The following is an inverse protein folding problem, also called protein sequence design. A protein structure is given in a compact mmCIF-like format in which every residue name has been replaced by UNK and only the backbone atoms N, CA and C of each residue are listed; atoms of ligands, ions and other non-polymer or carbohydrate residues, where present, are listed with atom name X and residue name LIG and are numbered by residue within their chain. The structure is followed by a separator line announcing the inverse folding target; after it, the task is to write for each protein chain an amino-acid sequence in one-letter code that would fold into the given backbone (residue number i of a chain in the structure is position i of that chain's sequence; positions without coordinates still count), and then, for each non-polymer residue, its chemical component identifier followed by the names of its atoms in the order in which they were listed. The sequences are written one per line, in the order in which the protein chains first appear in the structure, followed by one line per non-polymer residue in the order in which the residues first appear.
data_IF_721940656892
#
_entry.id   IF_721940656892
#
_cell.length_a   1.000
_cell.length_b   1.000
_cell.length_c   1.000
_cell.angle_alpha   90.00
_cell.angle_beta   90.00
_cell.angle_gamma   90.00
#
_symmetry.space_group_name_H-M   'P 1'
#
loop_
_entity.id
_entity.type
_entity.pdbx_description
1 polymer ?
#
# COMPACT_ATOMS: atom_id res chain seq x y z
N UNK A 1 30.46 9.11 20.25
CA UNK A 1 29.60 8.21 21.11
C UNK A 1 28.21 8.39 19.68
N UNK A 2 28.40 7.47 18.86
CA UNK A 2 27.41 7.08 18.35
C UNK A 2 26.14 6.26 18.31
N UNK A 3 25.32 6.54 18.62
CA UNK A 3 23.63 5.90 19.29
C UNK A 3 23.39 4.94 18.25
N UNK A 4 23.55 3.72 18.53
CA UNK A 4 22.61 2.82 17.91
C UNK A 4 21.43 2.95 16.94
N UNK A 5 21.60 3.42 15.55
CA UNK A 5 20.51 2.58 14.43
C UNK A 5 20.26 1.59 13.87
N UNK A 6 20.73 0.74 15.31
CA UNK A 6 20.33 -1.21 15.03
C UNK A 6 19.35 -1.48 15.22
N UNK A 7 18.93 -1.03 16.00
CA UNK A 7 17.30 -1.62 17.00
C UNK A 7 16.07 -1.41 16.35
N UNK A 8 15.88 -0.83 15.28
CA UNK A 8 14.67 -0.67 14.42
C UNK A 8 14.68 -2.00 13.58
N UNK A 9 15.30 -3.27 13.19
CA UNK A 9 15.10 -4.05 12.53
C UNK A 9 14.91 -5.28 13.19
N UNK A 10 14.13 -5.53 13.78
CA UNK A 10 13.97 -6.45 14.42
C UNK A 10 12.28 -7.17 14.15
N UNK A 11 11.93 -8.03 13.90
CA UNK A 11 10.68 -8.68 14.27
C UNK A 11 9.56 -8.21 13.27
N UNK A 12 9.36 -9.02 12.05
CA UNK A 12 8.14 -8.18 11.50
C UNK A 12 6.91 -10.18 12.56
N UNK A 13 7.34 -9.71 13.17
CA UNK A 13 6.03 -10.10 14.66
C UNK A 13 4.71 -9.74 13.62
N UNK A 14 4.01 -10.79 13.72
CA UNK A 14 2.05 -10.83 13.53
C UNK A 14 1.59 -9.10 14.20
N UNK A 15 2.14 -8.54 13.05
CA UNK A 15 1.09 -7.06 13.40
C UNK A 15 -0.26 -7.15 12.85
N UNK A 16 -1.09 -7.19 13.74
CA UNK A 16 -2.37 -7.00 13.66
C UNK A 16 -2.81 -6.61 12.96
N UNK A 17 -2.75 -6.47 11.68
CA UNK A 17 -3.04 -5.26 10.93
C UNK A 17 -4.38 -4.50 11.14
N UNK A 18 -5.02 -4.78 11.53
CA UNK A 18 -6.66 -4.45 11.56
C UNK A 18 -6.63 -3.67 12.95
N UNK A 19 -5.81 -3.49 13.87
CA UNK A 19 -6.04 -2.41 15.05
C UNK A 19 -5.46 -1.35 15.31
N UNK A 20 -4.70 -0.85 13.98
CA UNK A 20 -4.18 0.41 14.12
C UNK A 20 -5.12 1.72 13.73
N UNK A 21 -4.90 2.62 14.78
CA UNK A 21 -5.86 3.65 15.27
C UNK A 21 -5.28 5.00 14.33
N UNK A 22 -6.12 4.55 12.98
CA UNK A 22 -5.27 6.24 12.37
C UNK A 22 -6.11 7.26 12.77
N UNK A 23 -5.63 8.70 12.06
CA UNK A 23 -5.93 10.23 12.19
C UNK A 23 -7.10 10.10 11.16
N UNK A 24 -7.94 11.06 11.78
CA UNK A 24 -9.30 11.55 10.93
C UNK A 24 -9.01 12.64 9.45
N UNK A 25 -9.19 12.22 8.52
CA UNK A 25 -9.23 12.45 7.29
C UNK A 25 -9.60 14.21 7.17
N UNK A 26 -8.86 15.14 6.98
CA UNK A 26 -8.35 16.47 6.70
C UNK A 26 -9.42 16.71 5.03
N UNK A 27 -8.82 15.66 3.98
CA UNK A 27 -9.18 16.16 3.04
C UNK A 27 -11.07 17.02 2.70
N UNK A 28 -10.37 18.13 1.82
CA UNK A 28 -11.57 19.19 1.60
C UNK A 28 -12.70 18.74 0.51
N UNK A 29 -13.90 19.61 0.64
CA UNK A 29 -14.77 18.85 -0.48
C UNK A 29 -13.99 19.55 -2.29
N UNK A 30 -13.24 20.37 -2.00
CA UNK A 30 -12.44 21.12 -2.89
C UNK A 30 -11.90 20.36 -3.66
N UNK A 31 -10.54 19.90 -2.91
CA UNK A 31 -9.59 18.20 -3.11
C UNK A 31 -10.54 17.19 -4.24
N UNK A 32 -11.74 16.69 -2.57
CA UNK A 32 -12.79 15.88 -3.40
C UNK A 32 -13.50 15.79 -4.92
N UNK A 33 -13.32 17.29 -5.30
CA UNK A 33 -13.81 17.85 -6.53
C UNK A 33 -12.92 17.49 -7.36
N UNK A 34 -11.73 18.02 -7.38
CA UNK A 34 -10.67 18.20 -8.02
C UNK A 34 -10.21 16.91 -8.57
N UNK A 35 -10.16 15.67 -7.02
CA UNK A 35 -9.50 14.25 -7.91
C UNK A 35 -10.91 13.62 -8.67
N UNK A 36 -11.69 14.16 -8.38
CA UNK A 36 -13.15 13.46 -9.24
C UNK A 36 -12.99 13.69 -10.25
N UNK A 37 -12.78 14.90 -10.73
CA UNK A 37 -12.50 15.40 -12.29
C UNK A 37 -11.05 14.70 -12.89
N UNK A 38 -9.78 14.72 -11.94
CA UNK A 38 -8.86 14.18 -12.60
C UNK A 38 -8.55 12.67 -12.74
N UNK A 39 -8.89 11.98 -11.80
CA UNK A 39 -8.33 10.52 -11.52
C UNK A 39 -9.37 9.92 -11.28
N UNK A 40 -10.72 10.04 -11.32
CA UNK A 40 -11.86 9.03 -11.48
C UNK A 40 -13.10 8.75 -12.58
N UNK A 41 -12.68 7.78 -12.60
CA UNK A 41 -13.21 7.32 -14.19
C UNK A 41 -15.03 6.83 -13.72
N UNK A 42 -15.90 7.13 -14.82
CA UNK A 42 -17.49 7.24 -14.62
C UNK A 42 -17.92 6.18 -13.77
N UNK A 43 -16.93 5.08 -14.04
CA UNK A 43 -17.88 3.65 -13.21
C UNK A 43 -17.67 3.77 -11.66
N UNK A 44 -16.63 4.73 -10.87
CA UNK A 44 -16.56 4.93 -9.74
C UNK A 44 -17.37 5.89 -9.35
N UNK A 45 -17.40 6.15 -8.14
CA UNK A 45 -17.91 7.19 -7.33
C UNK A 45 -16.72 7.17 -6.06
N UNK A 46 -16.77 8.58 -5.58
CA UNK A 46 -16.07 8.81 -3.97
C UNK A 46 -16.48 10.29 -3.32
N UNK A 47 -16.08 9.71 -1.79
CA UNK A 47 -16.79 10.46 -1.35
C UNK A 47 -15.80 11.03 -0.10
N UNK A 48 -16.01 11.72 0.63
CA UNK A 48 -15.47 12.42 1.97
C UNK A 48 -15.44 10.95 3.26
N UNK A 49 -14.59 10.67 3.92
CA UNK A 49 -14.77 9.78 4.90
C UNK A 49 -15.62 10.07 6.37
N UNK A 50 -16.36 9.46 6.64
CA UNK A 50 -17.06 9.83 7.68
C UNK A 50 -16.72 9.57 9.02
N UNK A 51 -16.70 10.27 9.94
CA UNK A 51 -15.36 10.40 11.17
C UNK A 51 -14.98 8.95 12.20
N UNK A 52 -15.69 8.20 11.95
CA UNK A 52 -15.64 6.99 12.03
C UNK A 52 -14.48 6.18 10.95
N UNK A 53 -14.92 5.90 10.17
CA UNK A 53 -14.13 5.41 8.82
C UNK A 53 -12.41 5.87 9.04
N UNK A 54 -11.71 4.53 8.82
CA UNK A 54 -10.44 4.59 8.77
C UNK A 54 -9.19 3.87 8.36
N UNK A 55 -8.17 4.38 7.39
CA UNK A 55 -7.71 3.45 6.77
C UNK A 55 -7.65 1.79 6.12
N UNK A 56 -7.99 1.34 7.23
CA UNK A 56 -8.27 -0.37 7.72
C UNK A 56 -10.12 -0.39 7.43
N UNK A 57 -10.26 0.15 7.41
CA UNK A 57 -12.21 -0.24 7.53
C UNK A 57 -12.37 -0.94 5.94
N UNK A 58 -12.49 -1.83 6.01
CA UNK A 58 -13.38 -2.75 5.06
C UNK A 58 -14.74 -2.14 4.53
N UNK A 59 -14.94 -1.22 4.07
CA UNK A 59 -16.10 -0.89 4.00
C UNK A 59 -16.28 -1.46 1.82
N UNK A 60 -17.99 -2.12 2.18
CA UNK A 60 -18.52 -2.97 1.18
C UNK A 60 -18.69 -2.80 0.24
N UNK A 61 -18.07 -2.46 -0.91
CA UNK A 61 -17.97 -2.01 -2.07
C UNK A 61 -17.10 -1.15 -2.57
N UNK A 62 -16.53 -0.78 -1.38
CA UNK A 62 -15.17 0.76 -1.25
C UNK A 62 -14.32 0.24 -0.98
N UNK A 63 -13.04 1.54 -1.36
CA UNK A 63 -11.89 1.13 -0.51
C UNK A 63 -11.62 2.87 0.00
N UNK A 64 -10.95 2.48 0.97
CA UNK A 64 -9.93 3.99 1.37
C UNK A 64 -8.56 4.33 0.77
N UNK A 65 -8.40 5.75 0.29
CA UNK A 65 -7.53 5.72 -0.73
C UNK A 65 -6.72 6.79 0.00
N UNK A 66 -5.65 7.64 0.16
CA UNK A 66 -4.90 8.56 0.15
C UNK A 66 -5.32 9.37 -1.27
N UNK A 67 -5.38 10.42 -1.63
CA UNK A 67 -5.05 11.59 -2.45
C UNK A 67 -3.87 11.42 -3.10
N UNK A 68 -2.70 10.94 -2.26
CA UNK A 68 -1.12 10.84 -3.17
C UNK A 68 -0.85 9.66 -3.77
N UNK A 69 -1.75 8.55 -3.00
CA UNK A 69 -1.64 7.97 -4.36
C UNK A 69 -1.82 7.65 -5.67
N UNK A 70 -2.67 8.55 -6.26
CA UNK A 70 -2.86 9.14 -7.40
C UNK A 70 -1.70 9.84 -7.72
N UNK A 71 -1.48 10.68 -7.34
CA UNK A 71 0.22 11.81 -7.09
C UNK A 71 1.04 10.99 -7.37
N UNK A 72 1.23 9.18 -6.57
CA UNK A 72 2.21 8.61 -6.99
C UNK A 72 2.10 7.73 -7.79
N UNK A 73 0.88 7.57 -9.21
CA UNK A 73 0.91 6.87 -9.89
C UNK A 73 -0.72 5.64 -10.15
N UNK A 74 -1.01 5.79 -8.90
CA UNK A 74 -2.66 4.69 -8.81
C UNK A 74 -3.72 5.29 -9.83
N UNK A 75 -3.94 3.96 -10.10
CA UNK A 75 -5.04 4.13 -11.41
C UNK A 75 -6.20 3.69 -11.12
N UNK A 76 -7.14 3.93 -11.59
CA UNK A 76 -8.53 3.16 -11.60
C UNK A 76 -8.71 2.70 -12.80
N UNK A 77 -9.41 1.32 -13.13
CA UNK A 77 -9.86 0.43 -12.41
C UNK A 77 -8.24 -0.34 -11.83
N UNK A 78 -7.93 -1.15 -10.99
CA UNK A 78 -6.58 -1.14 -10.33
C UNK A 78 -6.08 -2.50 -11.71
N UNK A 79 -4.76 -2.56 -11.82
CA UNK A 79 -4.38 -3.84 -12.19
C UNK A 79 -4.51 -5.13 -11.77
N UNK A 80 -4.57 -6.22 -12.14
CA UNK A 80 -4.64 -7.51 -11.79
C UNK A 80 -3.53 -8.12 -10.71
N UNK A 81 -2.55 -7.56 -11.41
CA UNK A 81 -1.11 -7.86 -10.52
C UNK A 81 -1.09 -6.85 -9.38
N UNK A 82 -1.55 -5.58 -9.29
CA UNK A 82 -1.56 -4.95 -7.95
C UNK A 82 -2.59 -5.42 -6.76
N UNK A 83 -3.80 -5.87 -7.66
CA UNK A 83 -4.81 -6.72 -6.68
C UNK A 83 -4.62 -7.91 -6.36
N UNK A 84 -3.48 -8.54 -7.00
CA UNK A 84 -2.67 -10.08 -6.57
C UNK A 84 -1.85 -9.70 -5.31
N UNK A 85 -1.13 -8.38 -5.63
CA UNK A 85 -0.42 -8.17 -4.52
C UNK A 85 -1.11 -7.69 -3.34
N UNK A 86 -1.87 -6.54 -3.30
CA UNK A 86 -2.78 -6.67 -2.23
C UNK A 86 -3.43 -7.60 -1.55
N UNK A 87 -3.75 -8.71 -2.43
CA UNK A 87 -4.40 -10.08 -1.95
C UNK A 87 -3.72 -10.77 -0.98
N UNK A 88 -2.27 -10.75 -1.51
CA UNK A 88 -1.53 -11.67 -0.94
C UNK A 88 -1.07 -11.20 0.32
N UNK A 89 -1.17 -9.71 0.43
CA UNK A 89 -0.47 -9.33 1.93
C UNK A 89 -1.84 -9.15 2.53
N UNK A 90 -2.90 -9.05 2.19
CA UNK A 90 -4.07 -9.06 3.25
C UNK A 90 -3.89 -7.20 3.86
N UNK A 91 -3.98 -6.48 2.57
CA UNK A 91 -3.46 -5.24 2.91
C UNK A 91 -4.08 -4.33 1.67
N UNK A 92 -4.49 -3.38 2.21
CA UNK A 92 -5.78 -2.08 1.66
C UNK A 92 -4.74 -1.00 1.04
N UNK A 93 -4.89 -0.31 -0.49
CA UNK A 93 -4.33 0.56 -0.87
C UNK A 93 -3.59 1.50 0.40
N UNK A 94 -5.10 2.16 1.26
CA UNK A 94 -4.72 2.85 2.40
C UNK A 94 -3.63 2.69 3.41
N UNK A 95 -3.32 1.61 3.54
CA UNK A 95 -2.10 1.32 4.28
C UNK A 95 -0.65 1.17 3.92
N UNK A 96 -0.62 1.38 2.40
CA UNK A 96 0.72 1.44 1.66
C UNK A 96 0.94 3.65 1.41
N UNK A 97 2.32 3.49 1.90
CA UNK A 97 2.41 5.02 1.75
C UNK A 97 2.53 5.49 0.13
N UNK A 98 2.53 6.25 -0.12
CA UNK A 98 2.93 6.65 -1.56
C UNK A 98 4.04 6.08 -2.06
N UNK A 99 4.91 6.35 -1.74
CA UNK A 99 6.14 6.02 -2.23
C UNK A 99 5.91 4.12 -2.35
N UNK A 100 5.30 3.52 -1.39
CA UNK A 100 5.25 1.93 -1.37
C UNK A 100 4.18 1.81 -2.71
N UNK A 101 2.94 2.90 -3.38
CA UNK A 101 2.84 2.50 -4.28
C UNK A 101 3.46 2.97 -5.66
N UNK A 102 4.29 3.80 -5.52
CA UNK A 102 5.03 4.79 -6.83
C UNK A 102 5.95 3.36 -6.90
N UNK A 103 6.48 2.67 -5.85
CA UNK A 103 7.46 1.53 -6.23
C UNK A 103 7.09 0.36 -6.85
N UNK A 104 5.74 -0.11 -6.22
CA UNK A 104 4.88 -1.34 -7.15
C UNK A 104 4.37 -0.97 -8.65
N UNK A 105 3.37 -0.04 -8.18
CA UNK A 105 3.64 0.73 -9.61
C UNK A 105 4.61 0.98 -10.61
N UNK A 106 5.66 1.37 -10.49
CA UNK A 106 7.35 1.24 -11.19
C UNK A 106 7.63 -0.02 -11.44
N UNK A 107 7.51 -0.38 -10.87
CA UNK A 107 7.58 -2.22 -10.94
C UNK A 107 6.92 -2.82 -12.04
N UNK A 108 5.17 -2.37 -11.91
CA UNK A 108 4.41 -3.26 -13.21
C UNK A 108 4.73 -2.52 -14.44
N UNK A 109 4.71 -1.00 -14.27
CA UNK A 109 5.23 -0.44 -15.35
C UNK A 109 6.38 -1.36 -15.97
N UNK A 110 7.51 -1.46 -15.17
CA UNK A 110 8.58 -1.59 -16.09
C UNK A 110 8.45 -3.02 -16.87
N UNK A 111 7.92 -4.34 -15.58
CA UNK A 111 7.49 -5.06 -16.77
C UNK A 111 6.77 -5.42 -17.39
N UNK A 112 5.81 -4.38 -18.19
CA UNK A 112 4.59 -4.30 -19.23
C UNK A 112 5.93 -3.78 -20.20
N UNK A 113 6.39 -2.61 -20.26
CA UNK A 113 7.05 -1.95 -21.14
C UNK A 113 8.36 -3.40 -21.76
N UNK A 114 9.02 -4.28 -20.96
CA UNK A 114 10.16 -5.11 -21.04
C UNK A 114 9.22 -6.22 -21.51
N UNK A 115 7.56 -6.73 -21.72
CA UNK A 115 6.77 -7.25 -22.09
C UNK A 115 7.05 -8.82 -20.96
N UNK A 116 7.45 -8.56 -19.65
CA UNK A 116 7.55 -9.81 -18.47
C UNK A 116 6.56 -9.79 -17.93
N UNK A 117 6.22 -11.13 -17.80
CA UNK A 117 4.70 -11.63 -16.80
C UNK A 117 5.11 -11.36 -15.46
N UNK A 118 4.27 -11.05 -15.06
CA UNK A 118 4.26 -10.37 -13.66
C UNK A 118 4.32 -11.93 -12.58
N UNK A 119 5.06 -12.34 -11.70
CA UNK A 119 5.28 -13.34 -10.62
C UNK A 119 5.58 -12.81 -9.32
N UNK A 120 4.14 -12.94 -8.38
CA UNK A 120 4.27 -12.53 -7.05
C UNK A 120 5.56 -13.06 -6.65
N UNK A 121 6.44 -14.63 -6.60
CA UNK A 121 7.42 -15.37 -6.40
C UNK A 121 8.68 -13.97 -6.77
N UNK A 122 8.54 -13.77 -7.66
CA UNK A 122 9.69 -12.67 -8.24
C UNK A 122 9.67 -11.21 -7.48
N UNK A 123 8.31 -11.01 -7.10
CA UNK A 123 8.20 -9.34 -6.86
C UNK A 123 8.36 -9.51 -4.94
N UNK A 124 8.52 -10.61 -4.68
CA UNK A 124 8.80 -10.95 -2.92
C UNK A 124 10.54 -10.70 -2.38
N UNK A 125 11.02 -11.61 -3.56
CA UNK A 125 12.46 -11.86 -4.03
C UNK A 125 13.07 -10.04 -4.00
N UNK A 126 12.64 -9.23 -4.56
CA UNK A 126 13.07 -7.96 -4.96
C UNK A 126 12.66 -7.11 -4.02
N UNK A 127 11.26 -7.26 -3.00
CA UNK A 127 11.09 -6.18 -2.39
C UNK A 127 10.51 -6.49 -0.91
N UNK A 128 10.95 -6.37 0.14
CA UNK A 128 10.51 -6.25 1.05
C UNK A 128 9.58 -5.44 1.75
N UNK A 129 8.88 -6.16 2.81
CA UNK A 129 7.88 -4.64 3.31
C UNK A 129 8.59 -4.85 4.73
N UNK A 130 8.34 -3.36 5.63
CA UNK A 130 8.10 -3.30 6.86
C UNK A 130 6.70 -2.55 7.08
N UNK A 131 6.05 -2.82 8.17
CA UNK A 131 4.77 -2.47 8.97
C UNK A 131 5.39 -1.52 10.46
N UNK A 132 4.58 0.10 10.74
CA UNK A 132 5.09 0.49 11.54
C UNK A 132 3.76 -0.40 12.86
N UNK A 133 3.94 0.29 14.04
CA UNK A 133 3.02 -0.13 14.89
C UNK A 133 1.55 0.34 14.76
N UNK A 134 1.34 1.81 13.34
CA UNK A 134 0.25 2.20 13.08
C UNK A 134 -0.24 1.64 11.84
N UNK A 135 0.38 0.64 11.62
CA UNK A 135 -0.12 -0.40 10.04
C UNK A 135 -0.16 -0.15 9.36
N UNK A 136 0.63 0.99 8.93
CA UNK A 136 1.68 1.47 8.15
C UNK A 136 2.51 0.86 7.77
N UNK A 137 2.68 0.20 5.95
CA UNK A 137 3.32 -0.77 5.05
C UNK A 137 4.07 0.78 4.18
N UNK A 138 5.41 0.23 4.08
CA UNK A 138 6.54 0.42 3.84
C UNK A 138 7.13 -0.12 2.98
N UNK A 139 7.88 -0.22 1.70
CA UNK A 139 8.38 -0.84 0.80
C UNK A 139 9.47 -0.43 0.54
N UNK A 140 10.62 -1.49 0.46
CA UNK A 140 12.11 -1.10 0.10
C UNK A 140 12.44 -2.43 -0.81
N UNK A 141 12.67 -1.66 -1.72
CA UNK A 141 13.90 -2.48 -2.73
C UNK A 141 14.67 -3.29 -2.39
N UNK A 142 15.55 -4.68 -2.41
CA UNK A 142 16.75 -5.30 -2.23
C UNK A 142 17.37 -4.95 -3.21
N UNK A 143 17.25 -4.89 -4.51
CA UNK A 143 18.46 -4.90 -5.87
C UNK A 143 18.42 -3.95 -6.69
N UNK A 144 17.78 -2.51 -6.25
CA UNK A 144 17.81 -1.00 -6.80
C UNK A 144 16.91 -0.09 -6.17
N UNK A 145 17.60 0.92 -6.26
CA UNK A 145 17.42 2.70 -5.78
C UNK A 145 16.17 2.96 -6.86
N UNK A 146 14.62 3.07 -6.35
CA UNK A 146 14.05 3.49 -7.41
C UNK A 146 14.40 4.87 -7.04
N UNK A 147 14.64 5.79 -8.22
CA UNK A 147 14.54 7.04 -8.13
C UNK A 147 13.96 7.98 -8.26
N UNK A 148 13.43 9.25 -8.09
CA UNK A 148 12.07 9.67 -8.26
C UNK A 148 11.31 9.97 -7.75
N UNK A 149 11.35 8.85 -6.16
CA UNK A 149 10.03 9.10 -4.93
C UNK A 149 10.36 10.53 -4.36
N UNK A 150 9.46 10.78 -3.74
CA UNK A 150 9.85 12.14 -2.74
C UNK A 150 10.14 11.50 -1.44
N UNK A 151 11.57 12.23 -1.07
CA UNK A 151 11.66 11.67 0.32
C UNK A 151 10.98 11.46 1.67
N UNK A 152 9.89 12.60 1.36
CA UNK A 152 8.81 12.65 2.53
C UNK A 152 7.62 12.72 2.36
N UNK A 153 6.69 12.42 2.23
CA UNK A 153 5.10 12.29 1.94
C UNK A 153 4.48 12.93 2.90
N UNK A 154 4.46 14.44 3.78
CA UNK A 154 4.00 14.63 5.12
C UNK A 154 2.06 14.32 4.41
N UNK A 155 1.14 14.35 5.47
CA UNK A 155 -0.05 14.22 5.61
C UNK A 155 -1.11 13.45 4.73
N UNK A 156 -0.15 12.48 4.35
CA UNK A 156 -0.74 11.16 3.21
C UNK A 156 -1.75 10.89 3.58
N UNK A 157 -1.71 10.02 4.88
CA UNK A 157 -2.55 9.08 5.67
C UNK A 157 -3.70 10.73 6.13
N UNK A 158 -3.34 11.59 6.26
CA UNK A 158 -4.56 12.47 6.51
C UNK A 158 -5.11 13.08 5.42
N UNK A 159 -5.53 12.70 4.24
CA UNK A 159 -5.90 13.01 3.02
C UNK A 159 -6.65 12.00 2.19
N UNK A 160 -7.69 11.53 3.05
CA UNK A 160 -8.27 10.55 2.28
C UNK A 160 -9.73 10.04 2.18
N UNK A 161 -9.80 9.49 0.95
CA UNK A 161 -11.19 9.31 0.21
C UNK A 161 -11.80 8.03 -0.01
N UNK A 162 -12.55 7.80 0.24
CA UNK A 162 -13.61 6.64 0.20
C UNK A 162 -14.26 6.32 -1.59
N UNK A 163 -13.65 5.64 -2.06
CA UNK A 163 -13.85 4.69 -3.45
C UNK A 163 -14.86 3.61 -3.40
N UNK A 164 -16.01 4.11 -3.86
CA UNK A 164 -16.96 2.93 -4.41
C UNK A 164 -16.82 2.38 -5.77
N UNK A 165 -17.09 1.55 -6.42
CA UNK A 165 -17.19 0.51 -7.13
C UNK A 165 -16.68 -0.52 -7.33
N UNK A 166 -15.78 -1.35 -8.83
CA UNK A 166 -15.60 -2.76 -8.60
C UNK A 166 -14.02 -2.64 -8.92
N UNK A 167 -13.41 -3.41 -7.54
CA UNK A 167 -12.02 -3.36 -7.44
C UNK A 167 -11.37 -5.03 -7.72
N UNK A 168 -12.19 -5.98 -8.63
CA UNK A 168 -11.44 -7.18 -9.29
C UNK A 168 -11.35 -8.08 -7.74
N UNK A 169 -12.25 -7.94 -7.01
CA UNK A 169 -12.42 -8.75 -5.85
C UNK A 169 -11.45 -9.20 -4.78
N UNK A 170 -10.65 -7.75 -4.71
CA UNK A 170 -9.96 -7.11 -3.73
C UNK A 170 -10.27 -7.39 -2.49
N UNK A 171 -12.29 -6.99 -2.43
CA UNK A 171 -12.94 -6.60 -1.24
C UNK A 171 -13.59 -7.99 -1.01
N UNK A 172 -13.37 -8.96 -1.31
CA UNK A 172 -13.95 -10.68 -1.08
C UNK A 172 -13.43 -10.86 0.07
N UNK A 173 -14.17 -11.79 1.32
CA UNK A 173 -13.80 -12.10 2.05
C UNK A 173 -11.96 -11.90 2.78
N UNK A 174 -11.36 -11.46 3.65
CA UNK A 174 -10.05 -11.38 3.83
C UNK A 174 -9.38 -12.94 3.91
N UNK A 175 -8.75 -13.32 3.01
CA UNK A 175 -8.15 -14.61 2.95
C UNK A 175 -7.38 -14.40 4.54
N UNK A 176 -8.26 -15.70 4.97
CA UNK A 176 -7.27 -16.12 6.19
C UNK A 176 -6.01 -16.51 5.87
N UNK A 177 -4.78 -15.83 6.43
CA UNK A 177 -3.56 -16.19 6.22
C UNK A 177 -3.34 -17.63 6.55
N UNK A 178 -4.16 -18.53 6.41
CA UNK A 178 -3.56 -20.09 5.94
C UNK A 178 -2.75 -20.46 5.18
N UNK A 179 -1.28 -20.14 5.35
CA UNK A 179 -0.23 -20.55 4.51
C UNK A 179 0.76 -19.05 4.28
N UNK A 180 0.22 -17.94 4.96
CA UNK A 180 1.39 -16.85 5.44
C UNK A 180 2.69 -17.47 6.30
N UNK A 181 3.17 -18.49 5.71
CA UNK A 181 4.11 -18.89 6.68
C UNK A 181 5.32 -17.51 7.37
N UNK A 182 5.46 -17.15 8.16
CA UNK A 182 6.24 -16.25 8.89
C UNK A 182 7.26 -16.95 8.22
N UNK A 183 7.91 -16.04 7.31
CA UNK A 183 9.54 -15.92 6.81
C UNK A 183 10.21 -15.90 8.40
N UNK A 184 10.94 -16.45 9.01
CA UNK A 184 11.95 -16.37 9.88
C UNK A 184 12.46 -15.06 9.04
N UNK A 185 13.13 -14.17 10.28
CA UNK A 185 14.47 -13.17 9.53
C UNK A 185 15.51 -14.07 9.24
N UNK A 186 15.73 -13.97 7.91
CA UNK A 186 16.50 -14.35 7.45
C UNK A 186 17.98 -14.10 8.58
N UNK A 187 18.28 -14.96 8.81
CA UNK A 187 19.40 -15.26 10.44
C UNK A 187 21.19 -15.13 10.06
N UNK A 188 21.26 -13.67 10.73
CA UNK A 188 23.18 -13.71 10.31
C UNK A 188 23.39 -14.87 10.09
N UNK A 189 24.11 -15.18 8.61
CA UNK A 189 24.77 -16.20 8.18
C UNK A 189 26.21 -15.99 7.30
N UNK A 190 26.68 -14.87 7.43
CA UNK A 190 28.37 -15.41 6.64
C UNK A 190 29.01 -14.66 7.35
N UNK A 191 29.63 -15.37 8.46
CA UNK A 191 30.68 -15.12 8.55
C UNK A 191 31.65 -16.54 8.44
N UNK A 192 32.11 -16.31 7.51
CA UNK A 192 33.76 -17.38 7.89
C UNK A 192 34.48 -16.17 7.34
#
# INVERSE_FOLDING_TARGET
MVGDDASARRQAHAINFADAAFKKSITTEKELATFKERFLPNEYSARLPTRSERLNTHIEGSLVMSLRHFDAGLRLPFWPEFCEILRYFGIVPAQINPNGVAIIMGFLCFLREERIAFDLSVFRRIFAFAATSEGVIFFSSHVCTLVGTANKVHHWSEQLVVVHGDFGGILGKPHQPADVAFLPPILEGARE
#
